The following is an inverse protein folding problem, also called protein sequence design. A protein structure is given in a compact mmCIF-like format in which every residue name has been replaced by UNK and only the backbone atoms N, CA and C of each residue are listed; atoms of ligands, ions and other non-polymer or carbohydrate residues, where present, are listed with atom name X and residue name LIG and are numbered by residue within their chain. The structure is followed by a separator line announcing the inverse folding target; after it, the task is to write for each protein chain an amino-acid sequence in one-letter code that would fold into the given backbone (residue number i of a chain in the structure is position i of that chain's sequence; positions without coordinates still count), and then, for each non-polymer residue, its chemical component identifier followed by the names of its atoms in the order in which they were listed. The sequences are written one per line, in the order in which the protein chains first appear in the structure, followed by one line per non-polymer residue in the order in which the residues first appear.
data_IF_728715266252
#
_entry.id   IF_728715266252
#
_cell.length_a   1.000
_cell.length_b   1.000
_cell.length_c   1.000
_cell.angle_alpha   90.00
_cell.angle_beta   90.00
_cell.angle_gamma   90.00
#
_symmetry.space_group_name_H-M   'P 1'
#
loop_
_entity.id
_entity.type
_entity.pdbx_description
1 polymer ?
#
# COMPACT_ATOMS: atom_id res chain seq x y z
N UNK A 1 -1.97 45.14 -16.90
CA UNK A 1 -3.59 44.20 -15.79
C UNK A 1 -3.26 42.66 -16.11
N UNK A 2 -2.82 42.24 -15.16
CA UNK A 2 -2.55 40.19 -15.30
C UNK A 2 -3.59 40.22 -14.08
N UNK A 3 -4.40 38.80 -14.09
CA UNK A 3 -5.49 38.43 -13.75
C UNK A 3 -4.45 37.54 -13.02
N UNK A 4 -5.07 37.64 -11.36
CA UNK A 4 -4.57 36.60 -10.27
C UNK A 4 -6.01 35.72 -10.89
N UNK A 5 -5.58 34.31 -11.49
CA UNK A 5 -7.16 33.30 -11.84
C UNK A 5 -7.00 32.96 -10.11
N UNK A 6 -7.81 32.90 -9.44
CA UNK A 6 -7.36 31.82 -8.45
C UNK A 6 -7.95 30.74 -8.72
N UNK A 7 -6.59 29.89 -8.15
CA UNK A 7 -6.81 28.51 -8.08
C UNK A 7 -7.64 27.88 -6.94
N UNK A 8 -8.68 28.25 -7.20
CA UNK A 8 -9.99 27.44 -6.46
C UNK A 8 -10.71 26.59 -7.06
N UNK A 9 -10.32 25.76 -7.26
CA UNK A 9 -10.78 24.23 -7.91
C UNK A 9 -9.77 23.23 -8.13
N UNK A 10 -9.84 23.07 -6.76
CA UNK A 10 -8.77 21.61 -6.39
C UNK A 10 -9.87 20.48 -5.92
N UNK A 11 -10.08 20.21 -7.15
CA UNK A 11 -10.73 18.70 -7.30
C UNK A 11 -11.38 17.88 -6.05
N UNK A 12 -12.55 18.14 -5.75
CA UNK A 12 -13.22 17.05 -4.88
C UNK A 12 -13.57 15.76 -6.26
N UNK A 13 -12.38 15.31 -6.62
CA UNK A 13 -12.84 13.98 -7.28
C UNK A 13 -13.45 12.94 -6.60
N UNK A 14 -14.48 12.11 -6.92
CA UNK A 14 -14.94 11.24 -6.31
C UNK A 14 -14.46 10.04 -6.60
N UNK A 15 -13.41 9.15 -5.51
CA UNK A 15 -13.27 7.83 -5.83
C UNK A 15 -14.51 6.50 -6.59
N UNK A 16 -14.31 5.96 -7.33
CA UNK A 16 -14.86 4.97 -7.84
C UNK A 16 -14.39 3.69 -7.07
N UNK A 17 -15.30 2.61 -7.53
CA UNK A 17 -15.10 1.11 -6.79
C UNK A 17 -13.54 0.72 -7.67
N UNK A 18 -13.34 1.09 -8.44
CA UNK A 18 -11.83 0.43 -8.97
C UNK A 18 -10.78 1.02 -8.23
N UNK A 19 -10.99 2.29 -7.72
CA UNK A 19 -9.66 3.06 -6.83
C UNK A 19 -9.38 2.46 -5.95
N UNK A 20 -10.50 1.73 -5.29
CA UNK A 20 -10.55 1.21 -3.87
C UNK A 20 -10.75 -0.52 -4.15
N UNK A 21 -9.71 -1.19 -3.83
CA UNK A 21 -9.49 -3.10 -4.04
C UNK A 21 -10.36 -3.50 -2.61
N UNK A 22 -11.30 -3.88 -3.03
CA UNK A 22 -12.75 -4.53 -2.38
C UNK A 22 -14.00 -3.47 -2.05
N UNK A 23 -13.82 -2.51 -2.66
CA UNK A 23 -15.03 -1.74 -2.79
C UNK A 23 -16.08 -1.92 -3.80
N UNK A 24 -15.82 -3.11 -5.05
CA UNK A 24 -16.46 -3.26 -5.75
C UNK A 24 -17.32 -5.06 -5.40
N UNK A 25 -18.33 -5.33 -5.54
CA UNK A 25 -18.75 -6.63 -5.50
C UNK A 25 -18.67 -7.84 -6.61
N UNK A 26 -18.25 -7.35 -7.54
CA UNK A 26 -17.73 -7.54 -8.75
C UNK A 26 -19.04 -8.97 -9.21
N UNK A 27 -20.00 -8.72 -9.23
CA UNK A 27 -21.37 -9.10 -9.14
C UNK A 27 -21.49 -10.50 -8.83
N UNK A 28 -21.05 -10.64 -7.34
CA UNK A 28 -20.95 -11.31 -6.06
C UNK A 28 -22.15 -11.06 -5.69
N UNK A 29 -22.94 -12.40 -4.47
CA UNK A 29 -24.24 -12.17 -3.88
C UNK A 29 -23.29 -11.98 -2.32
N UNK A 30 -24.22 -10.30 -1.92
CA UNK A 30 -23.85 -10.43 -0.60
C UNK A 30 -23.60 -11.36 0.46
N UNK A 31 -24.57 -12.35 0.19
CA UNK A 31 -24.60 -13.28 1.14
C UNK A 31 -23.59 -14.57 0.69
N UNK A 32 -22.88 -14.59 -0.06
CA UNK A 32 -21.70 -15.19 -0.41
C UNK A 32 -20.01 -14.63 0.49
N UNK A 33 -20.44 -13.53 0.55
CA UNK A 33 -19.32 -12.62 0.72
C UNK A 33 -19.15 -12.80 2.51
N UNK A 34 -17.54 -12.94 3.32
CA UNK A 34 -17.06 -12.99 4.63
C UNK A 34 -17.81 -11.24 5.15
N UNK A 35 -17.96 -11.66 6.42
CA UNK A 35 -18.06 -10.59 7.16
C UNK A 35 -17.43 -9.56 7.09
N UNK A 36 -15.78 -9.41 6.95
CA UNK A 36 -14.64 -8.69 6.84
C UNK A 36 -15.18 -8.05 5.40
N UNK A 37 -15.44 -8.57 4.29
CA UNK A 37 -15.70 -7.89 3.30
C UNK A 37 -17.06 -7.12 3.01
N UNK A 38 -17.94 -7.85 3.44
CA UNK A 38 -19.00 -7.08 4.15
C UNK A 38 -19.07 -5.63 4.56
N UNK A 39 -18.21 -5.70 5.98
CA UNK A 39 -17.83 -4.89 6.56
C UNK A 39 -16.99 -3.59 5.99
N UNK A 40 -16.13 -3.84 4.98
CA UNK A 40 -15.15 -3.08 4.60
C UNK A 40 -15.86 -2.19 3.23
N UNK A 41 -16.86 -3.20 2.54
CA UNK A 41 -17.79 -2.90 1.59
C UNK A 41 -18.40 -1.60 2.24
N UNK A 42 -19.07 -1.57 3.15
CA UNK A 42 -20.55 -0.61 3.53
C UNK A 42 -19.36 0.52 4.30
N UNK A 43 -18.26 0.15 5.15
CA UNK A 43 -17.19 1.33 5.21
C UNK A 43 -17.17 2.36 4.18
N UNK A 44 -16.42 1.33 2.73
CA UNK A 44 -16.54 2.24 1.51
C UNK A 44 -17.60 3.08 0.95
N UNK A 45 -18.90 3.33 1.86
CA UNK A 45 -19.80 4.02 1.90
C UNK A 45 -20.48 4.81 2.82
N UNK A 46 -18.75 4.94 3.81
CA UNK A 46 -19.40 5.60 4.46
C UNK A 46 -20.39 5.37 6.37
N UNK A 47 -20.88 3.66 5.91
CA UNK A 47 -21.67 3.07 6.84
C UNK A 47 -20.94 2.99 8.12
N UNK A 48 -20.56 3.26 9.17
CA UNK A 48 -20.15 2.57 10.49
C UNK A 48 -20.40 1.03 10.67
N UNK A 49 -21.40 0.32 10.02
CA UNK A 49 -22.02 -0.80 10.14
C UNK A 49 -22.63 -0.69 11.69
N UNK A 50 -22.69 0.25 12.48
CA UNK A 50 -23.15 0.02 13.91
C UNK A 50 -24.43 -0.67 13.91
N UNK A 51 -24.24 -1.39 15.16
CA UNK A 51 -24.82 -2.14 15.57
C UNK A 51 -25.75 -3.08 14.49
N UNK A 52 -25.07 -3.75 13.62
CA UNK A 52 -24.93 -5.06 12.88
C UNK A 52 -24.08 -6.18 13.39
N UNK A 53 -24.66 -6.80 13.89
CA UNK A 53 -23.51 -8.39 14.84
C UNK A 53 -23.71 -9.28 14.14
N UNK A 54 -24.54 -9.74 12.99
CA UNK A 54 -24.27 -10.94 12.16
C UNK A 54 -23.86 -10.85 10.81
N UNK A 55 -23.73 -11.90 10.35
CA UNK A 55 -23.21 -11.64 9.05
C UNK A 55 -25.04 -11.17 7.84
N UNK A 56 -25.75 -12.11 8.06
CA UNK A 56 -26.82 -12.00 7.49
C UNK A 56 -27.86 -10.59 7.56
N UNK A 57 -27.38 -9.79 8.48
CA UNK A 57 -27.55 -8.02 9.03
C UNK A 57 -26.92 -6.97 8.35
N UNK A 58 -25.44 -7.62 8.08
CA UNK A 58 -24.87 -6.87 6.95
C UNK A 58 -24.95 -7.19 5.29
N UNK A 59 -25.16 -8.41 4.77
CA UNK A 59 -25.50 -8.63 3.90
C UNK A 59 -26.92 -7.95 2.91
N UNK A 60 -28.34 -8.24 4.17
CA UNK A 60 -29.29 -6.90 3.98
C UNK A 60 -28.54 -5.62 3.90
N UNK A 61 -28.03 -5.00 5.01
CA UNK A 61 -27.81 -3.78 4.75
C UNK A 61 -26.92 -3.42 3.10
N UNK A 62 -26.02 -3.71 2.92
CA UNK A 62 -25.75 -3.94 1.92
C UNK A 62 -26.85 -4.21 0.46
N UNK A 63 -27.75 -5.13 0.61
CA UNK A 63 -29.05 -4.93 -0.47
C UNK A 63 -29.37 -3.54 -0.60
N UNK A 64 -29.65 -3.18 0.66
CA UNK A 64 -30.53 -1.92 0.62
C UNK A 64 -29.57 -0.86 0.19
N UNK A 65 -28.29 -0.67 0.07
CA UNK A 65 -27.82 0.00 -0.25
C UNK A 65 -27.81 0.11 -2.15
N UNK A 66 -27.38 -0.98 -2.61
CA UNK A 66 -27.56 -1.70 -3.70
C UNK A 66 -28.83 -1.42 -4.32
N UNK A 67 -30.00 -1.43 -3.87
CA UNK A 67 -31.47 -1.04 -4.23
C UNK A 67 -31.48 0.12 -4.03
N UNK A 68 -31.10 1.07 -3.22
CA UNK A 68 -31.23 2.52 -2.83
C UNK A 68 -30.18 3.14 -4.26
N UNK A 69 -29.98 2.54 -5.00
CA UNK A 69 -28.50 3.02 -5.60
C UNK A 69 -27.82 3.87 -4.50
N UNK A 70 -27.19 3.96 -3.66
CA UNK A 70 -26.55 4.52 -3.03
C UNK A 70 -25.09 3.75 -2.96
N UNK A 71 -25.12 2.19 -3.69
CA UNK A 71 -23.70 1.44 -4.10
C UNK A 71 -22.95 2.57 -4.68
N UNK A 72 -22.90 3.83 -5.73
CA UNK A 72 -22.36 4.45 -6.64
C UNK A 72 -21.20 5.59 -5.59
N UNK A 73 -21.70 5.46 -4.64
CA UNK A 73 -21.37 6.83 -3.69
C UNK A 73 -20.35 5.83 -2.47
N UNK A 74 -18.98 6.15 -3.42
CA UNK A 74 -17.95 5.29 -3.12
C UNK A 74 -16.80 6.91 -2.44
N UNK A 75 -16.43 6.26 -0.74
CA UNK A 75 -15.88 7.28 0.53
C UNK A 75 -14.48 6.78 0.72
N UNK A 76 -13.59 7.19 0.74
CA UNK A 76 -12.24 6.43 1.46
C UNK A 76 -12.39 5.89 2.70
N UNK A 77 -12.42 4.57 2.82
CA UNK A 77 -12.35 3.88 4.24
C UNK A 77 -11.23 4.40 4.72
N UNK A 78 -10.01 4.82 4.75
CA UNK A 78 -8.43 5.03 4.99
C UNK A 78 -8.81 6.32 6.26
N UNK A 79 -8.35 6.44 7.31
CA UNK A 79 -8.78 7.68 7.71
C UNK A 79 -7.35 8.87 7.24
N UNK A 80 -6.23 8.14 6.33
CA UNK A 80 -5.34 8.72 6.30
C UNK A 80 -5.06 9.11 4.64
N UNK A 81 -6.21 8.77 4.19
CA UNK A 81 -7.44 9.11 2.92
C UNK A 81 -6.05 8.44 1.69
N UNK A 82 -5.17 6.89 2.13
CA UNK A 82 -4.57 6.82 0.99
C UNK A 82 -5.12 6.31 -0.67
N UNK A 83 -6.14 6.02 -0.42
CA UNK A 83 -7.19 5.86 -1.82
C UNK A 83 -7.22 7.30 -2.53
N UNK A 84 -7.75 8.10 -1.91
CA UNK A 84 -7.91 9.69 -2.67
C UNK A 84 -6.30 10.02 -2.76
N UNK A 85 -5.12 10.12 -2.01
CA UNK A 85 -3.80 10.38 -2.70
C UNK A 85 -2.98 9.81 -3.55
N UNK A 86 -3.68 8.42 -3.68
CA UNK A 86 -3.16 7.70 -4.40
C UNK A 86 -3.23 7.94 -6.14
N UNK A 87 -4.85 8.18 -6.03
CA UNK A 87 -5.82 8.81 -7.48
C UNK A 87 -5.44 10.16 -7.84
N UNK A 88 -5.23 10.91 -6.53
CA UNK A 88 -4.53 13.01 -7.41
C UNK A 88 -3.00 12.10 -8.12
N UNK A 89 -2.39 11.34 -7.17
CA UNK A 89 -0.89 11.08 -7.62
C UNK A 89 -0.97 10.86 -9.32
N UNK A 90 -2.04 9.48 -9.32
CA UNK A 90 -1.88 9.06 -10.61
C UNK A 90 -2.44 10.03 -11.77
N UNK A 91 -3.65 11.08 -11.64
CA UNK A 91 -3.71 12.18 -12.36
C UNK A 91 -2.63 13.01 -12.69
N UNK A 92 -1.53 13.32 -11.79
CA UNK A 92 -1.02 14.61 -11.96
C UNK A 92 0.09 13.55 -12.48
N UNK A 93 0.09 12.63 -12.35
CA UNK A 93 1.13 11.84 -13.67
C UNK A 93 0.38 11.31 -14.77
N UNK A 94 -0.71 11.54 -15.24
CA UNK A 94 -1.60 11.51 -16.54
C UNK A 94 -1.37 12.40 -16.89
N UNK A 95 -1.53 13.72 -16.29
CA UNK A 95 -1.58 15.36 -16.74
C UNK A 95 -0.01 15.42 -17.34
N UNK A 96 1.02 15.14 -16.60
CA UNK A 96 2.32 16.09 -17.46
C UNK A 96 2.30 15.05 -18.17
N UNK A 97 2.50 15.03 -19.49
CA UNK A 97 3.27 14.35 -20.45
C UNK A 97 4.92 13.81 -20.58
N UNK A 98 5.61 14.14 -18.88
CA UNK A 98 6.08 13.12 -18.39
C UNK A 98 5.72 11.77 -18.08
N UNK A 99 5.76 11.04 -19.05
CA UNK A 99 5.82 9.96 -18.54
C UNK A 99 5.87 9.97 -16.92
N UNK A 100 6.07 9.01 -15.42
CA UNK A 100 6.87 8.54 -14.93
C UNK A 100 8.00 8.07 -15.96
N UNK A 101 8.83 8.40 -15.37
CA UNK A 101 10.38 7.27 -14.99
C UNK A 101 9.82 6.82 -14.03
N UNK A 102 8.64 5.68 -13.90
CA UNK A 102 9.36 4.50 -13.48
C UNK A 102 10.82 4.52 -14.48
N UNK A 103 11.31 4.22 -12.59
CA UNK A 103 12.53 3.81 -12.92
C UNK A 103 13.06 2.48 -13.60
N UNK A 104 12.99 2.53 -14.70
CA UNK A 104 12.66 1.12 -15.69
C UNK A 104 13.66 0.13 -15.90
N UNK A 105 14.09 -0.16 -14.16
CA UNK A 105 15.24 -0.89 -13.49
C UNK A 105 14.85 -2.14 -14.49
N UNK A 106 15.82 -2.35 -15.87
CA UNK A 106 15.78 -3.64 -15.88
C UNK A 106 16.17 -4.87 -15.13
N UNK A 107 15.48 -5.35 -14.35
CA UNK A 107 15.97 -6.56 -13.55
C UNK A 107 16.71 -7.11 -14.42
N UNK A 108 17.76 -7.97 -13.92
CA UNK A 108 19.20 -9.07 -14.69
C UNK A 108 18.24 -9.98 -14.55
N UNK A 109 18.17 -11.07 -15.95
CA UNK A 109 18.15 -12.19 -16.26
C UNK A 109 18.40 -13.35 -15.79
N UNK A 110 19.95 -13.17 -15.16
CA UNK A 110 20.99 -13.72 -14.80
C UNK A 110 21.73 -13.34 -13.64
N UNK A 111 22.42 -14.21 -13.26
CA UNK A 111 23.44 -13.99 -12.18
C UNK A 111 22.39 -13.74 -10.51
N UNK A 112 21.40 -14.25 -10.18
CA UNK A 112 20.91 -14.03 -8.96
C UNK A 112 21.70 -15.67 -8.36
N UNK A 113 21.73 -14.48 -7.06
CA UNK A 113 22.16 -16.30 -5.85
C UNK A 113 22.05 -15.53 -4.42
N UNK A 114 22.09 -16.53 -3.43
CA UNK A 114 21.52 -16.44 -2.27
C UNK A 114 22.70 -15.73 -1.02
N UNK A 115 23.65 -15.86 -2.05
CA UNK A 115 24.48 -14.61 -0.94
C UNK A 115 24.73 -13.64 -1.22
N UNK A 116 24.58 -12.55 0.19
CA UNK A 116 24.65 -10.91 0.40
C UNK A 116 26.67 -10.43 0.23
N UNK A 117 27.06 -11.53 -0.11
CA UNK A 117 28.37 -10.83 -0.75
C UNK A 117 28.29 -9.15 -1.56
N UNK A 118 27.66 -9.50 -2.58
CA UNK A 118 27.42 -8.09 -3.53
C UNK A 118 26.05 -7.16 -2.61
N UNK A 119 25.81 -6.85 -1.58
CA UNK A 119 25.23 -6.06 -0.91
C UNK A 119 25.98 -4.68 -0.88
N UNK A 120 25.03 -3.34 -1.11
CA UNK A 120 26.32 -2.94 -0.69
C UNK A 120 26.18 -2.06 0.68
N UNK A 121 27.68 -2.07 1.02
CA UNK A 121 27.78 -1.56 2.49
C UNK A 121 27.31 0.16 2.42
N UNK A 122 26.33 0.32 3.68
CA UNK A 122 26.04 1.31 4.25
C UNK A 122 26.91 1.72 5.79
N UNK A 123 27.48 2.59 5.35
CA UNK A 123 28.12 3.31 6.51
C UNK A 123 27.01 4.00 7.16
N UNK A 124 27.49 3.95 9.17
CA UNK A 124 26.44 4.78 9.87
C UNK A 124 26.10 6.21 9.16
N UNK A 125 26.86 6.78 8.29
CA UNK A 125 26.85 8.29 8.49
C UNK A 125 25.46 8.45 7.24
N UNK A 126 25.55 7.47 6.38
CA UNK A 126 24.61 6.95 5.19
C UNK A 126 23.48 6.93 5.73
N UNK A 127 23.54 6.50 6.31
CA UNK A 127 22.06 5.53 7.14
C UNK A 127 21.57 6.82 7.75
N UNK A 128 21.99 7.36 8.53
CA UNK A 128 22.02 8.54 9.64
C UNK A 128 21.12 10.06 8.37
N UNK A 129 21.76 10.08 7.57
CA UNK A 129 21.74 10.87 6.46
C UNK A 129 20.04 10.71 5.93
N UNK A 130 20.11 9.62 5.58
CA UNK A 130 18.63 8.75 5.16
C UNK A 130 17.69 9.19 6.15
N UNK A 131 18.05 8.94 7.52
CA UNK A 131 17.16 8.83 8.46
C UNK A 131 16.55 10.37 8.73
N UNK A 132 17.78 11.33 8.41
CA UNK A 132 16.79 12.84 8.62
C UNK A 132 16.51 13.01 7.29
N UNK A 133 16.28 12.35 6.55
CA UNK A 133 15.91 13.12 5.21
C UNK A 133 14.19 12.40 5.24
N UNK A 134 14.39 10.98 5.71
CA UNK A 134 12.67 10.71 6.26
C UNK A 134 11.82 11.21 6.66
N UNK A 135 11.78 12.51 7.46
CA UNK A 135 11.04 13.17 7.83
C UNK A 135 10.86 12.62 9.29
N UNK A 136 11.02 11.42 9.78
CA UNK A 136 10.74 10.70 11.21
C UNK A 136 11.75 11.42 12.29
N UNK A 137 11.49 12.37 13.18
CA UNK A 137 12.38 12.43 14.31
C UNK A 137 13.01 11.14 15.18
N UNK A 138 13.92 11.06 14.82
CA UNK A 138 14.27 9.93 15.88
C UNK A 138 15.12 10.71 17.09
N UNK A 139 14.24 10.96 18.02
CA UNK A 139 14.80 12.29 19.18
C UNK A 139 16.24 11.32 19.84
N UNK A 140 17.39 11.33 19.50
CA UNK A 140 18.82 11.31 19.37
C UNK A 140 18.70 11.31 21.27
N UNK A 141 18.11 12.27 21.95
CA UNK A 141 18.56 12.54 23.47
C UNK A 141 17.31 11.76 24.64
N UNK A 142 15.84 10.99 23.63
CA UNK A 142 15.37 10.52 24.31
C UNK A 142 16.04 8.97 24.58
N UNK A 143 16.16 8.67 25.74
CA UNK A 143 16.90 7.15 25.66
C UNK A 143 15.61 5.88 25.37
N UNK A 144 14.77 6.43 24.62
CA UNK A 144 13.68 5.04 24.00
C UNK A 144 14.87 4.46 22.76
N UNK A 145 15.82 3.73 23.36
CA UNK A 145 16.50 2.72 22.74
C UNK A 145 15.71 1.68 21.96
N UNK A 146 14.10 2.11 21.28
CA UNK A 146 13.47 1.41 20.83
C UNK A 146 13.89 1.64 19.33
N UNK A 147 14.14 0.44 18.65
CA UNK A 147 14.03 0.50 17.63
C UNK A 147 12.13 0.53 17.21
N UNK A 148 12.00 1.25 16.16
CA UNK A 148 10.58 1.83 15.42
C UNK A 148 9.52 0.42 15.98
N UNK A 149 8.22 0.39 16.16
CA UNK A 149 7.56 -0.92 15.54
C UNK A 149 7.79 -0.69 14.44
N UNK A 150 7.64 -0.24 13.36
CA UNK A 150 8.00 -0.62 12.24
C UNK A 150 9.06 -1.46 12.24
N UNK A 151 10.01 -1.67 12.31
CA UNK A 151 11.23 -2.31 12.18
C UNK A 151 11.68 -3.45 12.87
N UNK A 152 10.71 -3.39 14.62
CA UNK A 152 10.14 -4.48 15.25
C UNK A 152 9.68 -5.31 14.43
N UNK A 153 8.47 -4.80 13.85
CA UNK A 153 7.58 -5.97 13.01
C UNK A 153 8.82 -6.42 11.59
N UNK A 154 9.37 -5.23 11.17
CA UNK A 154 10.29 -6.14 10.15
C UNK A 154 11.32 -7.04 10.38
N UNK A 155 11.74 -6.92 11.58
CA UNK A 155 12.55 -7.75 12.47
C UNK A 155 11.57 -9.15 12.58
N UNK A 156 10.48 -9.16 13.12
CA UNK A 156 10.09 -10.66 13.31
C UNK A 156 9.69 -10.88 11.93
N UNK A 157 9.33 -10.22 11.21
CA UNK A 157 8.50 -10.51 9.78
C UNK A 157 9.56 -11.86 9.01
N UNK A 158 10.88 -11.17 9.47
CA UNK A 158 11.98 -12.00 8.47
C UNK A 158 12.48 -13.30 9.90
N UNK A 159 12.61 -13.08 10.72
CA UNK A 159 12.96 -13.77 12.03
C UNK A 159 11.79 -15.23 12.15
N UNK A 160 9.77 -14.83 11.50
CA UNK A 160 9.36 -15.68 11.63
C UNK A 160 9.44 -16.19 10.20
N UNK A 161 9.83 -16.27 9.35
CA UNK A 161 10.44 -16.79 7.82
C UNK A 161 9.58 -16.72 6.79
N UNK A 162 8.87 -15.61 7.05
CA UNK A 162 7.46 -15.36 5.94
C UNK A 162 8.44 -14.43 4.34
N UNK A 163 9.56 -14.48 4.17
CA UNK A 163 10.30 -13.88 3.67
C UNK A 163 11.50 -15.12 3.25
N UNK A 164 10.96 -16.20 2.08
CA UNK A 164 11.40 -17.04 1.08
C UNK A 164 11.88 -16.65 0.13
N UNK A 165 12.97 -17.91 -0.16
CA UNK A 165 13.52 -17.98 -1.57
C UNK A 165 14.52 -16.58 -2.21
N UNK A 166 15.16 -16.35 -0.93
CA UNK A 166 15.45 -15.01 -1.40
C UNK A 166 16.98 -14.64 -2.33
N UNK A 167 16.46 -14.01 -3.36
CA UNK A 167 17.75 -14.03 -3.88
C UNK A 167 18.51 -12.97 -4.50
N UNK A 168 19.40 -12.47 -4.67
CA UNK A 168 19.99 -11.02 -4.86
C UNK A 168 20.83 -11.06 -6.23
N UNK A 169 21.04 -9.96 -7.15
CA UNK A 169 21.64 -9.99 -8.12
C UNK A 169 22.39 -8.08 -7.76
N UNK A 170 23.60 -8.22 -8.67
CA UNK A 170 23.64 -6.44 -8.70
C UNK A 170 24.50 -6.10 -10.03
N UNK A 171 24.45 -4.79 -10.52
CA UNK A 171 24.81 -4.63 -11.55
C UNK A 171 25.82 -3.15 -11.17
N UNK A 172 26.43 -2.93 -12.03
CA UNK A 172 26.85 -0.97 -11.67
C UNK A 172 26.29 0.09 -10.96
N UNK A 173 25.09 -0.27 -10.78
CA UNK A 173 24.03 0.91 -10.98
C UNK A 173 23.32 0.31 -9.64
N UNK A 174 23.04 -0.85 -9.47
CA UNK A 174 21.42 -1.09 -8.47
C UNK A 174 22.08 -2.45 -8.37
N UNK A 175 21.54 -3.03 -6.81
CA UNK A 175 21.49 -4.15 -6.19
C UNK A 175 20.19 -4.34 -5.97
N UNK A 176 20.02 -5.50 -7.23
CA UNK A 176 18.55 -6.08 -6.80
C UNK A 176 17.67 -7.37 -5.66
N UNK A 177 17.01 -7.17 -5.31
CA UNK A 177 16.58 -8.31 -4.40
C UNK A 177 14.94 -8.38 -4.90
N UNK A 178 14.92 -10.02 -5.22
CA UNK A 178 13.54 -10.95 -5.00
C UNK A 178 13.55 -12.02 -4.27
N UNK A 179 12.12 -11.94 -4.00
CA UNK A 179 11.79 -12.95 -2.47
C UNK A 179 10.74 -13.45 -2.83
N UNK A 180 10.43 -14.50 -2.16
CA UNK A 180 8.77 -14.80 -2.04
C UNK A 180 8.30 -14.31 -0.89
N UNK A 181 7.43 -13.66 -0.57
CA UNK A 181 6.96 -12.86 0.29
C UNK A 181 4.92 -13.71 0.41
N UNK A 182 4.73 -14.14 1.88
CA UNK A 182 3.30 -14.06 1.74
C UNK A 182 2.63 -13.32 2.11
N UNK A 183 1.32 -12.66 1.70
CA UNK A 183 0.81 -11.62 1.70
C UNK A 183 0.39 -11.22 3.21
N UNK A 184 0.07 -12.02 4.48
CA UNK A 184 -0.03 -11.96 5.39
C UNK A 184 0.39 -13.00 6.93
N UNK A 185 0.56 -12.48 7.79
CA UNK A 185 0.86 -13.60 9.07
C UNK A 185 0.29 -14.93 8.89
N UNK A 186 -0.80 -14.61 7.60
CA UNK A 186 -1.64 -15.94 7.76
C UNK A 186 -0.55 -17.11 6.84
N UNK A 187 0.28 -17.95 7.24
CA UNK A 187 0.95 -19.03 6.70
C UNK A 187 0.20 -19.88 5.51
N UNK A 188 -1.17 -20.13 5.62
CA UNK A 188 -2.10 -20.17 4.68
C UNK A 188 -1.74 -19.89 2.98
N UNK A 189 -1.81 -18.83 2.66
CA UNK A 189 -1.59 -17.57 1.28
C UNK A 189 -0.20 -18.10 0.50
N UNK A 190 -0.17 -18.06 -0.35
CA UNK A 190 0.24 -18.46 -1.47
C UNK A 190 1.12 -17.45 -1.52
N UNK A 191 2.73 -17.55 -1.26
CA UNK A 191 3.47 -16.61 -1.74
C UNK A 191 3.66 -15.79 -2.78
N UNK A 192 3.88 -14.44 -2.87
CA UNK A 192 3.69 -13.75 -4.13
C UNK A 192 5.61 -13.43 -4.14
N UNK A 193 5.80 -13.09 -5.77
CA UNK A 193 7.59 -12.61 -6.21
C UNK A 193 7.17 -11.36 -6.03
N UNK A 194 8.13 -10.49 -5.20
CA UNK A 194 8.27 -9.46 -4.52
C UNK A 194 9.71 -8.98 -5.17
N UNK A 195 9.80 -8.16 -5.46
CA UNK A 195 11.26 -7.19 -6.82
C UNK A 195 11.41 -5.99 -6.00
N UNK A 196 12.52 -6.23 -5.57
CA UNK A 196 13.09 -4.43 -5.29
C UNK A 196 14.26 -3.84 -6.17
N UNK A 197 14.53 -3.10 -6.26
CA UNK A 197 16.07 -2.77 -6.17
C UNK A 197 16.27 -1.14 -5.61
N UNK A 198 17.71 -1.19 -5.00
CA UNK A 198 18.42 0.00 -4.32
C UNK A 198 19.46 0.13 -5.36
N UNK A 199 19.63 1.56 -4.96
CA UNK A 199 20.64 2.83 -5.96
C UNK A 199 22.42 2.53 -4.70
#
# INVERSE_FOLDING_TARGET
MAAHGSVSSRLSQSLTEEDIPGASLQGRNPTALKTDELRFWLKCRGDPAKGLKTKAQLSKRVLEYVASGRDKYVVDPDKNLIYTRRKARQEQLAQSDAMPEESTVKFPSAGWSTGLQRMPLFTRAEMDLHISKSGKNFDRNKQNHAVPTSMKKAKTFLDDEYLKDFTCASDDQYFYFKCLCYHSFKKMSHPTNYKLHFV
#
